data_IF_292546144696
#
_entry.id   IF_292546144696
#
_cell.length_a   1.000
_cell.length_b   1.000
_cell.length_c   1.000
_cell.angle_alpha   90.00
_cell.angle_beta   90.00
_cell.angle_gamma   90.00
#
_symmetry.space_group_name_H-M   'P 1'
#
loop_
_entity.id
_entity.type
_entity.pdbx_description
1 polymer ?
#
# COMPACT_ATOMS: atom_id res chain seq x y z
N UNK A 1 42.89 0.99 20.30
CA UNK A 1 41.63 1.39 19.24
C UNK A 1 41.36 -0.15 18.83
N UNK A 2 39.88 -0.18 19.28
CA UNK A 2 39.65 -2.03 18.87
C UNK A 2 38.69 -1.64 17.73
N UNK A 3 38.88 -1.66 16.74
CA UNK A 3 37.39 -1.91 16.00
C UNK A 3 36.94 -2.71 16.07
N UNK A 4 35.26 -3.13 15.87
CA UNK A 4 34.30 -4.37 16.16
C UNK A 4 34.34 -4.77 14.52
N UNK A 5 34.98 -5.38 13.94
CA UNK A 5 34.93 -5.79 12.26
C UNK A 5 33.34 -6.97 12.69
N UNK A 6 32.09 -6.50 12.61
CA UNK A 6 31.33 -6.93 12.24
C UNK A 6 31.29 -8.29 10.94
N UNK A 7 30.54 -9.46 11.24
CA UNK A 7 31.00 -10.71 10.51
C UNK A 7 30.17 -10.44 9.39
N UNK A 8 30.71 -10.67 7.96
CA UNK A 8 29.79 -10.49 6.72
C UNK A 8 29.04 -11.64 6.90
N UNK A 9 27.68 -11.03 6.68
CA UNK A 9 26.35 -11.39 6.96
C UNK A 9 26.14 -12.63 5.07
N UNK A 10 26.96 -13.75 4.91
CA UNK A 10 26.83 -14.74 4.22
C UNK A 10 25.97 -15.78 4.82
N UNK A 11 24.48 -15.80 4.80
CA UNK A 11 24.04 -16.48 4.26
C UNK A 11 22.97 -15.90 3.36
N UNK A 12 23.17 -16.89 2.45
CA UNK A 12 21.49 -16.76 1.57
C UNK A 12 20.67 -17.19 1.84
N UNK A 13 19.28 -15.89 2.43
CA UNK A 13 18.50 -16.75 2.84
C UNK A 13 17.63 -16.97 1.66
N UNK A 14 17.01 -18.80 1.97
CA UNK A 14 16.75 -19.54 1.08
C UNK A 14 15.60 -18.30 0.09
N UNK A 15 15.43 -18.18 -0.98
CA UNK A 15 14.52 -17.02 -1.73
C UNK A 15 12.92 -17.51 -1.14
N UNK A 16 12.45 -16.49 -0.41
CA UNK A 16 11.39 -16.46 0.18
C UNK A 16 9.80 -17.38 -0.18
N UNK A 17 9.44 -18.15 -0.20
CA UNK A 17 7.95 -18.55 -0.99
C UNK A 17 7.52 -17.33 -1.49
N UNK A 18 7.46 -16.16 -0.64
CA UNK A 18 6.57 -14.95 -0.68
C UNK A 18 7.14 -13.91 -2.30
N UNK A 19 5.99 -13.71 -3.01
CA UNK A 19 6.90 -12.88 -4.34
C UNK A 19 7.49 -11.67 -3.34
N UNK A 20 8.35 -11.24 -2.98
CA UNK A 20 8.64 -9.96 -2.68
C UNK A 20 10.40 -9.69 -3.34
N UNK A 21 9.88 -8.76 -4.32
CA UNK A 21 10.92 -7.99 -5.01
C UNK A 21 11.95 -7.28 -4.07
N UNK A 22 12.53 -7.72 -3.92
CA UNK A 22 13.88 -6.50 -2.83
C UNK A 22 14.53 -5.97 -4.16
N UNK A 23 14.21 -4.47 -3.71
CA UNK A 23 15.12 -3.47 -4.91
C UNK A 23 15.30 -2.65 -4.13
N UNK A 24 17.20 -2.40 -4.52
CA UNK A 24 17.60 -1.74 -3.61
C UNK A 24 17.41 0.34 -4.00
N UNK A 25 16.91 1.20 -3.26
CA UNK A 25 16.51 2.35 -3.81
C UNK A 25 17.70 2.98 -3.37
N UNK A 26 17.59 4.64 -4.59
CA UNK A 26 18.64 5.27 -4.71
C UNK A 26 19.31 5.65 -3.31
N UNK A 27 18.35 5.42 -2.65
CA UNK A 27 18.65 5.91 -0.64
C UNK A 27 19.51 4.34 -0.03
N UNK A 28 20.23 3.37 -1.25
CA UNK A 28 20.53 2.43 -0.75
C UNK A 28 19.88 1.62 0.53
N UNK A 29 18.41 1.60 0.52
CA UNK A 29 17.56 0.94 1.34
C UNK A 29 16.61 -0.11 0.23
N UNK A 30 17.16 -1.35 0.59
CA UNK A 30 16.02 -2.48 0.35
C UNK A 30 14.69 -2.19 0.40
N UNK A 31 14.11 -1.79 -0.17
CA UNK A 31 12.32 -2.12 -0.06
C UNK A 31 12.03 -3.01 -0.43
N UNK A 32 11.02 -3.91 0.33
CA UNK A 32 10.35 -5.27 -0.33
C UNK A 32 9.26 -4.98 -1.16
N UNK A 33 9.17 -4.52 -2.20
CA UNK A 33 8.29 -4.66 -3.19
C UNK A 33 7.53 -5.75 -3.32
N UNK A 34 6.29 -5.58 -3.39
CA UNK A 34 5.09 -7.06 -3.62
C UNK A 34 4.80 -6.50 -5.25
N UNK A 35 4.98 -7.12 -6.05
CA UNK A 35 4.53 -7.21 -7.67
C UNK A 35 2.78 -7.71 -7.43
N UNK A 36 1.74 -6.65 -8.12
CA UNK A 36 0.61 -7.51 -8.37
C UNK A 36 0.28 -8.14 -9.00
N UNK A 37 -0.08 -9.66 -9.27
CA UNK A 37 0.10 -10.33 -10.10
C UNK A 37 -1.31 -9.86 -10.86
N UNK A 38 -1.65 -10.99 -12.27
CA UNK A 38 -2.20 -10.38 -13.41
C UNK A 38 -4.05 -9.96 -13.06
N UNK A 39 -4.46 -11.52 -12.18
CA UNK A 39 -5.82 -10.96 -11.89
C UNK A 39 -6.47 -9.89 -11.03
N UNK A 40 -5.55 -9.30 -10.01
CA UNK A 40 -5.93 -8.32 -9.77
C UNK A 40 -6.05 -7.03 -10.32
N UNK A 41 -4.85 -6.92 -11.44
CA UNK A 41 -5.11 -6.21 -12.31
C UNK A 41 -5.84 -6.15 -13.63
N UNK A 42 -6.07 -7.02 -13.51
CA UNK A 42 -7.75 -7.38 -14.40
C UNK A 42 -8.96 -6.77 -14.13
N UNK A 43 -9.15 -6.82 -12.99
CA UNK A 43 -10.47 -6.42 -12.00
C UNK A 43 -9.91 -4.86 -11.70
N UNK A 44 -8.82 -4.51 -11.21
CA UNK A 44 -8.71 -3.18 -11.22
C UNK A 44 -8.59 -2.30 -12.56
N UNK A 45 -8.47 -2.95 -13.98
CA UNK A 45 -8.66 -2.31 -15.09
C UNK A 45 -10.50 -2.65 -15.74
N UNK A 46 -10.88 -3.47 -14.92
CA UNK A 46 -12.61 -3.72 -15.34
C UNK A 46 -13.59 -2.90 -14.53
N UNK A 47 -12.77 -2.17 -13.29
CA UNK A 47 -13.35 -1.00 -12.44
C UNK A 47 -13.37 0.11 -13.46
N UNK A 48 -11.88 0.22 -13.55
CA UNK A 48 -11.55 1.75 -14.53
C UNK A 48 -12.35 2.06 -16.04
N UNK A 49 -12.53 0.42 -16.42
CA UNK A 49 -13.39 0.38 -17.51
C UNK A 49 -14.76 1.01 -17.69
N UNK A 50 -15.23 0.14 -16.61
CA UNK A 50 -16.83 0.62 -16.04
C UNK A 50 -17.35 1.97 -15.96
N UNK A 51 -15.93 2.80 -14.73
CA UNK A 51 -16.28 4.00 -14.47
C UNK A 51 -15.85 4.89 -15.57
N UNK A 52 -14.99 4.47 -16.83
CA UNK A 52 -14.68 5.38 -18.28
C UNK A 52 -16.52 5.46 -18.89
N UNK A 53 -16.76 3.69 -19.01
CA UNK A 53 -18.02 3.68 -20.13
C UNK A 53 -18.88 4.54 -19.35
N UNK A 54 -19.37 4.59 -17.77
CA UNK A 54 -20.36 4.96 -17.44
C UNK A 54 -20.15 6.53 -17.70
N UNK A 55 -19.08 7.13 -17.51
CA UNK A 55 -18.74 9.09 -17.83
C UNK A 55 -19.08 9.34 -19.50
N UNK A 56 -18.75 8.00 -20.00
CA UNK A 56 -18.92 8.38 -21.98
C UNK A 56 -20.27 8.10 -22.03
N UNK A 57 -21.23 7.16 -21.67
CA UNK A 57 -22.47 7.16 -21.59
C UNK A 57 -23.66 8.54 -21.39
N UNK A 58 -23.22 9.06 -20.25
CA UNK A 58 -23.62 10.13 -19.66
C UNK A 58 -23.04 11.44 -20.59
N UNK A 59 -22.21 11.26 -21.07
CA UNK A 59 -21.60 12.28 -21.55
C UNK A 59 -22.09 12.35 -23.31
N UNK A 60 -22.16 11.21 -23.81
CA UNK A 60 -22.70 10.92 -25.15
C UNK A 60 -24.18 11.07 -25.30
N UNK A 61 -25.00 11.07 -23.67
CA UNK A 61 -26.67 11.04 -23.73
C UNK A 61 -26.58 12.56 -23.86
N UNK A 62 -25.85 13.44 -23.48
CA UNK A 62 -25.79 14.84 -22.90
C UNK A 62 -25.48 15.61 -24.30
N UNK A 63 -24.74 14.82 -25.24
CA UNK A 63 -24.37 15.66 -26.32
C UNK A 63 -25.60 15.29 -27.17
N UNK A 64 -26.00 14.28 -27.15
CA UNK A 64 -26.81 13.63 -28.31
C UNK A 64 -27.91 14.62 -28.93
N UNK A 65 -28.28 15.78 -28.04
CA UNK A 65 -28.92 17.03 -27.87
C UNK A 65 -28.46 17.85 -29.09
N UNK A 66 -27.08 17.75 -29.21
CA UNK A 66 -26.30 18.61 -29.84
C UNK A 66 -26.54 17.64 -31.67
N UNK A 67 -26.60 17.01 -31.66
CA UNK A 67 -26.77 16.17 -33.05
C UNK A 67 -25.50 16.00 -33.93
N UNK A 68 -25.26 16.68 -35.02
CA UNK A 68 -23.31 16.19 -35.43
C UNK A 68 -22.43 16.92 -34.98
N UNK A 69 -22.98 18.40 -34.31
CA UNK A 69 -21.62 18.56 -33.18
C UNK A 69 -21.59 17.84 -32.12
N UNK A 70 -22.41 17.23 -31.50
CA UNK A 70 -22.44 16.65 -30.14
C UNK A 70 -21.68 14.86 -30.73
N UNK A 71 -22.23 14.44 -31.75
CA UNK A 71 -20.96 13.38 -32.58
C UNK A 71 -19.86 13.72 -32.71
N UNK A 72 -19.20 15.31 -33.24
CA UNK A 72 -17.80 15.15 -33.43
C UNK A 72 -17.31 15.80 -31.57
N UNK A 73 -17.98 16.52 -30.98
CA UNK A 73 -17.37 16.41 -29.42
C UNK A 73 -17.38 15.24 -28.67
N UNK A 74 -18.34 14.27 -29.38
CA UNK A 74 -18.12 12.94 -28.27
C UNK A 74 -17.06 12.09 -28.58
N UNK A 75 -16.82 12.01 -30.13
CA UNK A 75 -15.80 11.22 -30.53
C UNK A 75 -14.05 12.03 -30.26
N UNK A 76 -13.92 13.51 -30.19
CA UNK A 76 -13.24 13.86 -29.80
C UNK A 76 -12.74 13.67 -28.06
N UNK A 77 -14.31 13.62 -27.11
CA UNK A 77 -14.05 13.25 -26.01
C UNK A 77 -13.66 11.61 -25.66
N UNK A 78 -14.20 11.10 -26.81
CA UNK A 78 -14.13 9.59 -26.59
C UNK A 78 -12.24 9.22 -26.54
N UNK A 79 -12.00 9.78 -27.72
CA UNK A 79 -10.65 9.36 -28.01
C UNK A 79 -9.47 10.20 -26.61
N UNK A 80 -10.01 11.30 -26.30
CA UNK A 80 -9.28 12.16 -25.36
C UNK A 80 -9.30 11.25 -23.84
N UNK A 81 -10.44 10.93 -23.41
CA UNK A 81 -10.46 9.77 -22.21
C UNK A 81 -9.93 7.93 -22.36
N UNK A 82 -10.26 7.96 -23.65
CA UNK A 82 -9.85 6.48 -23.43
C UNK A 82 -8.07 6.54 -23.46
N UNK A 83 -7.18 7.85 -24.15
CA UNK A 83 -5.48 7.96 -24.35
C UNK A 83 -5.03 8.87 -22.89
N UNK A 84 -6.00 9.14 -22.63
CA UNK A 84 -5.31 10.21 -21.37
C UNK A 84 -6.25 9.87 -20.21
N UNK A 85 -6.86 9.31 -19.96
CA UNK A 85 -7.50 9.29 -18.29
C UNK A 85 -6.61 8.30 -17.86
N UNK A 86 -5.30 7.01 -18.17
CA UNK A 86 -4.01 6.10 -17.56
C UNK A 86 -3.66 7.20 -16.95
N UNK A 87 -3.32 7.96 -18.05
CA UNK A 87 -1.88 8.53 -18.06
C UNK A 87 -1.60 9.93 -16.76
N UNK A 88 -3.21 10.48 -17.12
CA UNK A 88 -3.16 11.55 -15.94
C UNK A 88 -3.20 10.97 -14.33
N UNK A 89 -4.03 9.70 -14.28
CA UNK A 89 -4.14 9.07 -13.12
C UNK A 89 -2.94 8.73 -12.63
N UNK A 90 -2.04 8.29 -13.49
CA UNK A 90 -0.59 7.80 -13.21
C UNK A 90 0.07 8.88 -12.76
N UNK A 91 -0.18 9.96 -13.30
CA UNK A 91 1.20 10.92 -13.29
C UNK A 91 0.36 12.26 -11.88
N UNK A 92 -0.84 12.38 -11.85
CA UNK A 92 -1.56 12.93 -11.34
C UNK A 92 -1.77 12.18 -9.65
N UNK A 93 -1.95 10.97 -9.24
CA UNK A 93 -2.18 10.62 -8.21
C UNK A 93 -0.89 9.41 -7.82
N UNK A 94 0.25 9.73 -8.33
CA UNK A 94 1.33 8.93 -8.06
C UNK A 94 0.97 7.22 -7.81
N UNK A 95 0.38 7.19 -9.61
CA UNK A 95 0.68 5.75 -10.17
C UNK A 95 -0.68 5.19 -10.10
N UNK A 96 -1.89 6.06 -9.45
CA UNK A 96 -3.20 5.60 -9.12
C UNK A 96 -4.49 6.35 -9.86
N UNK A 97 -4.78 5.00 -10.49
CA UNK A 97 -6.02 5.18 -10.87
C UNK A 97 -7.53 4.72 -10.24
N UNK A 98 -8.45 4.73 -10.61
CA UNK A 98 -9.24 4.88 -9.17
C UNK A 98 -9.54 2.96 -9.18
N UNK A 99 -10.09 2.30 -10.18
CA UNK A 99 -9.54 1.21 -9.96
C UNK A 99 -8.10 0.71 -9.79
N UNK A 100 -7.14 1.05 -9.74
CA UNK A 100 -6.07 0.11 -9.01
C UNK A 100 -6.13 1.13 -7.29
N UNK A 101 -6.58 2.08 -7.27
CA UNK A 101 -6.66 2.52 -5.77
C UNK A 101 -7.69 1.62 -4.98
N UNK A 102 -8.68 1.41 -5.38
CA UNK A 102 -9.69 0.04 -4.71
C UNK A 102 -9.13 -0.99 -4.69
N UNK A 103 -8.40 -1.32 -5.50
CA UNK A 103 -7.65 -2.58 -4.87
C UNK A 103 -6.50 -2.51 -4.52
N UNK A 104 -6.18 -1.58 -4.15
CA UNK A 104 -4.51 -0.99 -2.72
C UNK A 104 -3.51 -1.01 -3.54
N UNK A 105 -3.13 -0.78 -5.14
CA UNK A 105 -2.47 -0.99 -6.10
C UNK A 105 -1.45 0.68 -6.84
N UNK A 106 -0.70 0.42 -6.99
CA UNK A 106 0.43 1.70 -7.57
C UNK A 106 1.00 1.28 -8.59
N UNK A 107 1.30 2.06 -9.59
CA UNK A 107 2.26 1.94 -10.25
C UNK A 107 3.74 3.19 -9.73
N UNK A 108 4.60 2.30 -10.00
CA UNK A 108 6.02 2.81 -9.32
C UNK A 108 7.14 2.05 -10.76
N UNK A 109 7.86 2.89 -10.67
CA UNK A 109 9.46 2.33 -11.15
C UNK A 109 9.98 1.29 -10.69
N UNK A 110 10.78 1.20 -11.20
CA UNK A 110 11.50 -0.42 -10.87
C UNK A 110 12.15 -0.20 -9.48
N UNK A 111 13.03 0.78 -9.19
CA UNK A 111 13.74 1.50 -7.95
C UNK A 111 12.73 2.22 -7.00
N UNK A 112 11.37 1.97 -7.04
CA UNK A 112 9.98 2.54 -6.35
C UNK A 112 10.15 3.64 -6.54
N UNK A 113 10.69 4.30 -6.96
CA UNK A 113 10.41 5.71 -6.98
C UNK A 113 8.70 6.27 -8.14
N UNK A 114 8.36 7.20 -7.76
CA UNK A 114 6.87 7.73 -8.68
C UNK A 114 6.93 7.50 -9.76
N UNK A 115 6.11 7.00 -10.75
CA UNK A 115 6.25 7.16 -12.25
C UNK A 115 5.88 8.54 -12.68
N UNK A 116 6.77 9.21 -13.71
CA UNK A 116 6.88 10.04 -14.57
C UNK A 116 5.68 10.00 -15.64
N UNK A 117 6.15 11.08 -16.70
CA UNK A 117 5.37 11.61 -17.79
C UNK A 117 5.61 10.62 -18.95
N UNK A 118 6.88 10.17 -19.21
CA UNK A 118 7.43 9.65 -20.32
C UNK A 118 7.60 7.69 -19.92
N UNK A 119 7.55 7.40 -18.77
CA UNK A 119 6.60 6.34 -18.35
C UNK A 119 5.67 5.81 -18.47
N UNK A 120 4.79 6.95 -17.86
CA UNK A 120 3.54 6.15 -18.41
C UNK A 120 2.70 6.88 -19.71
N UNK A 121 3.31 7.62 -20.18
CA UNK A 121 2.76 7.39 -21.87
C UNK A 121 3.09 5.70 -22.78
N UNK A 122 4.48 5.71 -22.01
CA UNK A 122 5.08 4.60 -23.02
C UNK A 122 4.27 2.99 -22.63
N UNK A 123 3.73 3.13 -21.39
CA UNK A 123 2.86 2.46 -20.89
C UNK A 123 1.88 1.90 -21.52
N UNK A 124 1.44 3.43 -21.59
CA UNK A 124 -0.46 3.14 -22.40
C UNK A 124 -0.50 3.29 -23.89
N UNK A 125 0.93 3.65 -24.88
CA UNK A 125 0.90 3.02 -25.76
C UNK A 125 1.08 1.96 -26.21
N UNK A 126 1.92 1.17 -25.55
CA UNK A 126 2.25 -0.28 -25.41
C UNK A 126 0.82 -1.36 -25.25
N UNK A 127 -0.27 -0.33 -24.10
CA UNK A 127 -1.67 -1.26 -23.72
C UNK A 127 -1.92 -1.33 -25.11
N UNK A 128 -1.94 -0.89 -26.20
CA UNK A 128 -2.48 -1.09 -28.00
C UNK A 128 -1.99 -2.56 -28.76
N UNK A 129 -0.68 -2.44 -28.11
CA UNK A 129 -0.41 -3.77 -28.78
C UNK A 129 -0.26 -4.96 -27.60
N UNK A 130 -0.21 -4.19 -26.48
CA UNK A 130 -0.88 -5.68 -25.40
C UNK A 130 -2.29 -6.18 -25.89
N UNK A 131 -3.05 -5.62 -26.76
CA UNK A 131 -4.33 -5.73 -26.68
C UNK A 131 -4.83 -6.81 -28.04
N UNK A 132 -3.24 -7.11 -29.03
CA UNK A 132 -3.29 -8.21 -29.77
C UNK A 132 -2.94 -9.80 -29.24
N UNK A 133 -3.45 -10.88 -30.44
CA UNK A 133 -4.44 -10.64 -31.49
C UNK A 133 -5.44 -11.22 -30.91
N UNK A 134 -5.96 -11.75 -30.14
CA UNK A 134 -7.25 -11.47 -29.25
C UNK A 134 -7.81 -10.94 -27.88
N UNK A 135 -7.77 -9.56 -27.55
CA UNK A 135 -7.95 -9.32 -26.87
C UNK A 135 -6.34 -8.43 -25.62
N UNK A 136 -6.29 -8.77 -24.44
CA UNK A 136 -5.49 -8.25 -23.45
C UNK A 136 -4.37 -9.97 -23.13
N UNK A 137 -4.74 -10.85 -24.24
CA UNK A 137 -3.78 -12.03 -24.56
C UNK A 137 -2.07 -11.95 -24.74
N UNK A 138 -1.60 -10.80 -25.14
CA UNK A 138 -0.36 -10.68 -25.28
C UNK A 138 0.17 -9.91 -23.94
N UNK A 139 -0.11 -8.63 -23.28
CA UNK A 139 -0.20 -8.42 -22.12
C UNK A 139 -0.36 -9.73 -20.79
N UNK A 140 -1.20 -10.40 -20.83
CA UNK A 140 -1.33 -11.57 -20.06
C UNK A 140 -0.36 -12.41 -20.04
N UNK A 141 -0.38 -13.35 -21.63
CA UNK A 141 1.39 -13.92 -21.33
C UNK A 141 2.76 -13.08 -20.96
N UNK A 142 2.85 -11.96 -21.35
CA UNK A 142 4.21 -11.23 -20.52
C UNK A 142 4.47 -11.11 -19.22
N UNK A 143 3.06 -10.73 -18.64
CA UNK A 143 2.97 -11.09 -17.06
C UNK A 143 2.75 -11.94 -16.97
N UNK A 144 2.42 -13.28 -16.91
CA UNK A 144 2.65 -14.45 -16.47
C UNK A 144 4.15 -15.54 -17.14
N UNK A 145 4.81 -14.97 -17.94
CA UNK A 145 5.97 -15.17 -18.02
C UNK A 145 7.07 -14.51 -16.99
N UNK A 146 7.07 -13.43 -16.86
CA UNK A 146 8.04 -12.29 -16.33
C UNK A 146 7.81 -13.02 -14.60
N UNK A 147 8.85 -12.72 -13.88
CA UNK A 147 8.75 -13.04 -12.73
C UNK A 147 8.24 -11.81 -11.38
N UNK A 148 8.14 -11.15 -12.08
CA UNK A 148 7.35 -9.83 -11.40
C UNK A 148 6.25 -9.15 -12.16
N UNK A 149 5.53 -10.51 -13.00
CA UNK A 149 4.35 -10.06 -13.32
C UNK A 149 4.13 -8.65 -14.00
N UNK A 150 5.28 -8.58 -14.75
CA UNK A 150 4.81 -7.09 -15.93
C UNK A 150 4.75 -7.93 -16.95
N UNK A 151 4.08 -6.53 -17.52
CA UNK A 151 3.38 -6.32 -18.98
C UNK A 151 4.30 -5.68 -20.14
N UNK A 152 4.46 -5.91 -21.29
CA UNK A 152 5.42 -5.39 -22.08
C UNK A 152 5.24 -4.06 -22.42
N UNK A 153 4.06 -3.17 -21.98
CA UNK A 153 4.34 -2.09 -21.66
C UNK A 153 5.28 -1.46 -20.45
N UNK A 154 4.57 -1.90 -19.31
CA UNK A 154 5.89 -2.28 -17.81
C UNK A 154 7.22 -2.34 -17.81
N UNK A 155 7.99 -3.22 -19.13
CA UNK A 155 8.96 -3.72 -19.63
C UNK A 155 9.94 -2.40 -19.94
N UNK A 156 9.11 -2.01 -20.88
CA UNK A 156 9.57 -0.98 -21.74
C UNK A 156 9.61 0.12 -21.23
N UNK A 157 9.15 0.55 -20.18
CA UNK A 157 9.15 1.91 -19.30
C UNK A 157 9.85 1.34 -17.86
N UNK A 158 10.55 0.54 -17.85
CA UNK A 158 10.88 0.42 -16.50
C UNK A 158 10.07 0.19 -15.32
N UNK A 159 9.21 -0.01 -15.10
CA UNK A 159 8.17 -0.06 -14.05
C UNK A 159 7.46 -1.37 -13.26
N UNK A 160 6.69 -0.81 -12.65
CA UNK A 160 6.27 -2.34 -11.73
C UNK A 160 5.05 -1.85 -11.48
N UNK A 161 3.93 -2.87 -11.91
CA UNK A 161 2.96 -2.73 -10.12
C UNK A 161 3.15 -3.10 -9.46
N UNK A 162 2.61 -2.64 -7.63
CA UNK A 162 2.85 -2.98 -6.51
C UNK A 162 1.33 -2.78 -5.79
N UNK A 163 1.37 -3.58 -4.62
CA UNK A 163 0.28 -3.71 -3.80
C UNK A 163 0.80 -1.82 -3.13
N UNK A 164 0.23 -0.89 -2.77
CA UNK A 164 0.27 -0.18 -2.29
C UNK A 164 0.12 -0.46 -0.37
N UNK A 165 1.41 -0.12 0.02
CA UNK A 165 1.69 -0.41 1.72
C UNK A 165 0.54 0.60 2.11
N UNK A 166 -0.47 -0.17 2.92
CA UNK A 166 -1.02 0.52 3.66
C UNK A 166 -0.41 0.99 5.09
N UNK A 167 -0.56 2.70 5.36
CA UNK A 167 -0.23 2.91 6.42
C UNK A 167 -0.22 1.78 7.39
N UNK A 168 0.56 1.83 8.19
CA UNK A 168 0.10 0.74 9.74
C UNK A 168 -0.53 1.76 10.44
N UNK A 169 -1.66 1.67 10.10
CA UNK A 169 -2.60 2.16 11.79
C UNK A 169 -2.03 2.18 12.94
N UNK A 170 -0.97 2.87 13.32
CA UNK A 170 -0.62 3.32 15.07
C UNK A 170 -1.89 2.75 15.47
N UNK A 171 -2.01 1.96 16.50
CA UNK A 171 -2.88 1.45 17.44
C UNK A 171 -2.95 2.74 18.34
N UNK A 172 -4.31 3.20 18.71
CA UNK A 172 -4.38 4.19 19.55
C UNK A 172 -4.19 3.90 21.23
N UNK A 173 -3.76 4.56 21.86
CA UNK A 173 -3.35 4.49 23.22
C UNK A 173 -4.35 5.54 23.59
N UNK A 174 -5.13 4.75 24.94
CA UNK A 174 -6.22 5.56 25.56
C UNK A 174 -5.75 6.69 26.46
N UNK A 175 -6.30 7.64 26.85
CA UNK A 175 -6.05 9.11 26.74
C UNK A 175 -5.45 9.12 28.73
N UNK A 176 -4.12 8.99 29.21
CA UNK A 176 -3.73 9.07 30.41
C UNK A 176 -2.51 10.19 30.12
N UNK A 177 -2.10 10.17 31.68
CA UNK A 177 -0.92 10.90 31.81
C UNK A 177 0.27 10.30 31.23
N UNK A 178 1.27 10.18 30.94
CA UNK A 178 2.28 9.98 30.29
C UNK A 178 3.42 9.76 31.45
N UNK A 179 3.70 8.64 32.63
CA UNK A 179 4.74 8.08 33.82
C UNK A 179 5.47 7.54 33.03
N UNK A 180 6.57 7.64 33.84
CA UNK A 180 7.49 6.37 33.82
C UNK A 180 7.14 5.17 34.53
N UNK A 181 7.91 4.21 34.38
CA UNK A 181 7.73 2.99 34.77
C UNK A 181 8.65 2.94 36.64
N UNK A 182 8.03 2.54 37.47
CA UNK A 182 8.83 2.72 38.53
C UNK A 182 10.13 1.63 39.02
N UNK A 183 10.05 0.39 37.71
CA UNK A 183 10.90 -0.59 37.56
C UNK A 183 10.97 -0.68 36.18
N UNK A 184 12.40 -1.05 36.03
CA UNK A 184 13.01 -1.03 34.71
C UNK A 184 12.54 -2.57 33.99
N UNK A 185 11.84 -2.15 32.90
CA UNK A 185 11.09 -3.26 32.50
C UNK A 185 11.55 -3.84 31.08
N UNK A 186 11.98 -5.39 31.48
CA UNK A 186 12.26 -5.60 30.44
C UNK A 186 11.70 -5.49 28.72
N UNK A 187 11.58 -6.05 27.52
CA UNK A 187 11.39 -5.80 26.33
C UNK A 187 10.13 -6.53 26.20
N UNK A 188 10.03 -7.66 26.85
CA UNK A 188 8.56 -8.53 26.86
C UNK A 188 7.61 -7.87 27.84
N UNK A 189 8.16 -7.74 28.94
CA UNK A 189 7.25 -6.98 29.73
C UNK A 189 6.80 -5.15 29.26
N UNK A 190 7.39 -4.46 28.48
CA UNK A 190 7.07 -3.30 28.03
C UNK A 190 6.16 -3.68 26.70
N UNK A 191 6.18 -4.98 26.04
CA UNK A 191 5.40 -5.32 24.86
C UNK A 191 3.68 -5.64 25.39
N UNK A 192 4.08 -6.33 26.55
CA UNK A 192 2.78 -6.83 27.80
C UNK A 192 2.05 -5.59 28.12
N UNK A 193 2.97 -4.57 28.32
CA UNK A 193 1.80 -3.30 29.02
C UNK A 193 1.38 -2.74 27.86
N UNK A 194 1.99 -2.39 26.77
CA UNK A 194 1.61 -1.69 25.66
C UNK A 194 0.93 -2.35 24.80
N UNK A 195 0.83 -4.04 24.71
CA UNK A 195 -0.43 -4.55 24.18
C UNK A 195 -1.48 -4.85 25.06
N UNK A 196 -1.85 -4.85 26.28
CA UNK A 196 -2.47 -4.56 26.98
C UNK A 196 -3.10 -2.72 26.56
N UNK A 197 -2.69 -1.97 26.59
CA UNK A 197 -2.89 -0.83 26.65
C UNK A 197 -3.63 -0.73 25.42
N UNK A 198 -3.04 -1.10 24.06
CA UNK A 198 -3.51 -0.97 22.81
C UNK A 198 -5.22 -2.09 22.71
N UNK A 199 -5.45 -2.82 23.14
CA UNK A 199 -6.28 -3.74 23.31
C UNK A 199 -7.24 -3.91 24.03
N UNK A 200 -7.22 -2.87 24.96
CA UNK A 200 -7.80 -2.86 26.11
C UNK A 200 -9.60 -2.51 25.83
N UNK A 201 -9.64 -1.59 24.68
CA UNK A 201 -11.07 -0.94 24.21
C UNK A 201 -11.74 -2.14 23.23
N UNK A 202 -11.16 -3.47 23.41
CA UNK A 202 -11.93 -4.55 22.83
C UNK A 202 -12.59 -5.82 23.81
N UNK A 203 -11.87 -5.51 24.71
CA UNK A 203 -12.48 -6.11 26.24
C UNK A 203 -13.52 -5.75 27.18
N UNK A 204 -13.92 -6.95 27.90
CA UNK A 204 -15.26 -6.64 29.02
C UNK A 204 -14.40 -5.49 30.36
N UNK A 205 -15.05 -5.11 30.71
CA UNK A 205 -14.64 -4.33 31.92
C UNK A 205 -14.23 -4.78 33.13
N UNK A 206 -14.32 -6.35 32.99
CA UNK A 206 -13.98 -6.99 34.19
C UNK A 206 -12.70 -7.48 33.60
N UNK A 207 -12.79 -8.28 32.44
CA UNK A 207 -11.31 -8.64 31.93
C UNK A 207 -10.12 -7.32 31.89
N UNK A 208 -10.49 -6.41 31.47
CA UNK A 208 -9.46 -5.06 31.71
C UNK A 208 -9.02 -5.27 33.21
N UNK A 209 -9.60 -4.98 33.95
CA UNK A 209 -9.43 -4.94 35.43
C UNK A 209 -8.86 -5.89 35.90
N UNK A 210 -9.18 -7.57 35.51
CA UNK A 210 -8.15 -8.66 35.77
C UNK A 210 -6.78 -8.72 34.91
N UNK A 211 -6.76 -8.01 33.67
CA UNK A 211 -5.58 -7.90 33.30
C UNK A 211 -4.67 -7.26 33.78
N UNK A 212 -5.34 -6.31 33.96
CA UNK A 212 -4.34 -5.04 34.08
C UNK A 212 -3.96 -5.42 35.97
N UNK A 213 -4.76 -6.09 36.71
CA UNK A 213 -3.87 -6.22 38.36
C UNK A 213 -2.97 -7.34 37.88
N UNK A 214 -3.03 -8.33 37.44
CA UNK A 214 -1.64 -9.24 37.10
C UNK A 214 -0.87 -8.43 36.40
N UNK A 215 -0.45 -7.49 35.55
CA UNK A 215 0.28 -6.51 34.99
C UNK A 215 0.54 -5.53 36.06
N UNK A 216 0.15 -5.47 37.22
CA UNK A 216 0.14 -4.44 38.38
C UNK A 216 1.06 -4.86 39.43
N UNK A 217 0.71 -6.31 39.46
CA UNK A 217 1.56 -7.36 40.55
C UNK A 217 3.09 -6.81 40.56
N UNK A 218 3.91 -7.53 39.46
CA UNK A 218 5.21 -6.95 39.25
C UNK A 218 5.87 -5.81 39.63
N UNK A 219 4.69 -5.07 38.92
CA UNK A 219 5.35 -3.69 39.31
C UNK A 219 4.77 -2.76 40.62
N UNK A 220 4.51 -3.54 41.52
CA UNK A 220 4.12 -2.62 42.78
C UNK A 220 3.07 -1.91 43.20
N UNK A 221 2.18 -2.03 41.39
CA UNK A 221 1.09 -0.65 41.20
C UNK A 221 -0.36 -1.27 42.34
N UNK A 222 -1.04 -0.50 43.17
CA UNK A 222 -2.43 -0.69 43.39
C UNK A 222 -3.38 -1.23 42.86
N UNK A 223 -4.24 -2.27 42.45
CA UNK A 223 -5.07 -3.07 41.63
C UNK A 223 -6.08 -1.76 41.65
N UNK A 224 -6.66 -1.06 42.58
CA UNK A 224 -7.19 0.13 41.91
C UNK A 224 -6.96 1.23 41.11
N UNK A 225 -6.29 1.30 41.11
CA UNK A 225 -5.45 1.72 40.31
C UNK A 225 -4.56 1.82 38.86
N UNK A 226 -4.35 0.16 39.08
CA UNK A 226 -3.76 -0.42 38.09
C UNK A 226 -3.93 -0.01 36.62
N UNK A 227 -5.32 0.06 35.80
CA UNK A 227 -5.81 0.41 34.59
C UNK A 227 -4.95 2.13 34.14
N UNK A 228 -5.19 2.82 35.15
CA UNK A 228 -4.62 4.37 34.73
C UNK A 228 -3.13 4.61 34.99
N UNK A 229 -2.50 3.93 35.75
CA UNK A 229 -1.13 3.67 35.85
C UNK A 229 -0.51 2.90 34.65
N UNK A 230 -1.00 1.58 34.55
CA UNK A 230 -0.64 0.67 33.09
C UNK A 230 -1.31 1.84 31.54
N UNK A 231 -1.89 2.59 31.69
CA UNK A 231 -2.40 3.56 30.40
C UNK A 231 -1.12 4.41 30.56
N UNK A 232 -0.79 5.24 31.58
CA UNK A 232 0.27 6.37 31.51
C UNK A 232 1.57 5.58 31.53
N UNK A 233 1.91 4.27 31.85
CA UNK A 233 3.36 3.48 31.76
C UNK A 233 3.32 3.41 30.07
N UNK A 234 2.33 2.97 29.53
CA UNK A 234 2.08 2.78 28.37
C UNK A 234 2.54 4.09 26.99
N UNK A 235 1.71 5.24 27.31
CA UNK A 235 1.87 6.26 26.92
C UNK A 235 3.51 6.49 27.24
N UNK A 236 3.94 6.84 28.29
CA UNK A 236 5.65 7.42 28.35
C UNK A 236 6.89 6.24 27.90
N UNK A 237 6.46 4.72 27.43
CA UNK A 237 7.33 4.11 27.07
C UNK A 237 6.92 4.34 25.08
N UNK A 238 6.15 4.99 24.45
CA UNK A 238 6.19 5.91 23.44
C UNK A 238 6.60 7.11 23.17
N UNK A 239 6.85 7.72 24.38
CA UNK A 239 7.07 8.74 24.09
C UNK A 239 6.28 10.38 24.01
N UNK A 240 6.22 11.32 24.38
CA UNK A 240 5.33 12.24 24.49
C UNK A 240 5.47 12.95 22.61
N UNK A 241 4.39 12.68 21.60
CA UNK A 241 4.04 12.88 20.54
C UNK A 241 3.80 14.49 20.73
#
# INVERSE_FOLDING_TARGET
MLEPTAPPRKAPLAPPLDTRHQVETPEGIDLPLRPAGLMVRAVAFAIDLAIRGVIMSMLFIALAFLGKLGMGLGSLLLFAISWWYMVLFEVLRQGRSPGKQWMGLRVVHDDGTPVGWSASLLRNLLRFVDLLPFGYFLGALSCLQHPTFKRLGDIAAGTLVVYSERPLTRPQLPDAEPRRSPVTLTLAEQRAVLGFAERQGELSPARVNELAALLAQPLHISAPKAVVELNGIARGLLGTS
#
